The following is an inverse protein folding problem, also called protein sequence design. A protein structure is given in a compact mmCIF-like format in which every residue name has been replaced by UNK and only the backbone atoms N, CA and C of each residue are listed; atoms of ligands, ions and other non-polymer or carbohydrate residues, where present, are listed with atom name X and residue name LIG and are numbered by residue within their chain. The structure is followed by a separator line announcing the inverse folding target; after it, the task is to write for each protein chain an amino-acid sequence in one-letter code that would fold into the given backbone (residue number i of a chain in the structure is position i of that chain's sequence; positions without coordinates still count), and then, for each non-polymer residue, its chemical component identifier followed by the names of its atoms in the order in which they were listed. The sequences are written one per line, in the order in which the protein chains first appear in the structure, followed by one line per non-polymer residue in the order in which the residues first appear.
data_IF_699657590001
#
_entry.id   IF_699657590001
#
_cell.length_a   1.000
_cell.length_b   1.000
_cell.length_c   1.000
_cell.angle_alpha   90.00
_cell.angle_beta   90.00
_cell.angle_gamma   90.00
#
_symmetry.space_group_name_H-M   'P 1'
#
loop_
_entity.id
_entity.type
_entity.pdbx_description
1 polymer ?
#
# COMPACT_ATOMS: atom_id res chain seq x y z
N UNK A 1 -69.83 -15.85 39.20
CA UNK A 1 -69.06 -16.63 38.64
C UNK A 1 -68.54 -16.49 37.46
N UNK A 2 -68.23 -15.12 36.42
CA UNK A 2 -68.15 -14.83 35.25
C UNK A 2 -66.70 -13.54 35.41
N UNK A 3 -65.64 -14.58 35.26
CA UNK A 3 -64.30 -12.79 35.19
C UNK A 3 -63.03 -13.90 35.17
N UNK A 4 -63.29 -15.03 34.06
CA UNK A 4 -61.60 -15.22 33.29
C UNK A 4 -61.41 -15.98 32.40
N UNK A 5 -61.45 -14.74 30.82
CA UNK A 5 -61.83 -14.75 29.78
C UNK A 5 -61.55 -13.83 28.50
N UNK A 6 -60.15 -13.14 28.99
CA UNK A 6 -59.72 -11.89 28.27
C UNK A 6 -58.48 -11.78 28.45
N UNK A 7 -57.50 -12.44 28.05
CA UNK A 7 -55.74 -12.71 28.03
C UNK A 7 -55.08 -14.05 27.57
N UNK A 8 -55.75 -13.97 26.19
CA UNK A 8 -54.60 -15.18 25.44
C UNK A 8 -54.35 -14.78 24.35
N UNK A 9 -54.78 -13.65 23.60
CA UNK A 9 -54.69 -12.61 22.20
C UNK A 9 -53.81 -11.83 22.02
N UNK A 10 -53.30 -11.37 22.90
CA UNK A 10 -52.02 -10.21 22.98
C UNK A 10 -50.28 -10.89 23.14
N UNK A 11 -50.54 -12.04 23.61
CA UNK A 11 -48.90 -12.66 23.19
C UNK A 11 -48.06 -13.05 21.55
N UNK A 12 -49.43 -13.48 21.05
CA UNK A 12 -48.76 -13.71 19.73
C UNK A 12 -48.78 -12.68 18.67
N UNK A 13 -49.13 -11.85 18.89
CA UNK A 13 -48.61 -10.24 17.88
C UNK A 13 -47.85 -9.77 17.91
N UNK A 14 -47.24 -9.72 19.46
CA UNK A 14 -45.69 -8.86 19.35
C UNK A 14 -44.89 -9.90 19.61
N UNK A 15 -44.82 -10.97 19.00
CA UNK A 15 -43.90 -12.30 18.96
C UNK A 15 -43.67 -12.31 17.15
N UNK A 16 -44.94 -11.68 16.60
CA UNK A 16 -44.15 -11.60 14.92
C UNK A 16 -43.69 -10.25 14.69
N UNK A 17 -44.03 -9.53 15.31
CA UNK A 17 -43.86 -8.02 15.10
C UNK A 17 -41.92 -8.27 15.34
N UNK A 18 -41.74 -8.78 16.21
CA UNK A 18 -40.16 -8.68 16.32
C UNK A 18 -39.31 -9.61 15.65
N UNK A 19 -39.97 -10.25 15.13
CA UNK A 19 -39.33 -11.50 13.71
C UNK A 19 -39.14 -11.42 12.68
N UNK A 20 -40.12 -9.88 11.98
CA UNK A 20 -39.82 -9.42 10.83
C UNK A 20 -38.81 -8.44 10.59
N UNK A 21 -39.08 -7.31 12.45
CA UNK A 21 -37.92 -6.22 12.24
C UNK A 21 -36.43 -7.18 12.35
N UNK A 22 -35.73 -8.07 13.01
CA UNK A 22 -34.49 -8.79 13.26
C UNK A 22 -34.29 -9.58 11.64
N UNK A 23 -35.43 -9.70 11.05
CA UNK A 23 -35.38 -10.16 9.12
C UNK A 23 -34.95 -9.13 8.19
N UNK A 24 -35.48 -8.03 8.51
CA UNK A 24 -35.11 -6.56 7.48
C UNK A 24 -33.90 -6.43 8.20
N UNK A 25 -33.16 -6.44 9.25
CA UNK A 25 -31.75 -6.01 9.81
C UNK A 25 -30.98 -7.21 9.01
N UNK A 26 -31.29 -8.79 8.93
CA UNK A 26 -30.21 -9.30 8.39
C UNK A 26 -30.17 -9.54 7.27
N UNK A 27 -30.64 -8.85 6.12
CA UNK A 27 -30.24 -8.78 5.10
C UNK A 27 -29.65 -7.61 4.50
N UNK A 28 -29.32 -6.63 5.86
CA UNK A 28 -28.41 -5.98 5.71
C UNK A 28 -26.68 -6.18 6.40
N UNK A 29 -26.74 -7.87 6.50
CA UNK A 29 -25.65 -8.14 6.19
C UNK A 29 -24.99 -8.11 5.22
N UNK A 30 -24.48 -7.43 4.15
CA UNK A 30 -24.23 -7.31 3.68
C UNK A 30 -22.74 -7.40 3.34
N UNK A 31 -22.56 -8.90 3.13
CA UNK A 31 -21.25 -9.34 3.02
C UNK A 31 -20.41 -8.54 2.05
N UNK A 32 -19.77 -8.04 2.57
CA UNK A 32 -18.80 -7.35 2.05
C UNK A 32 -17.87 -7.60 0.99
N UNK A 33 -18.36 -8.52 0.09
CA UNK A 33 -17.82 -8.84 -0.63
C UNK A 33 -17.90 -7.44 -1.87
N UNK A 34 -16.11 -6.68 -1.50
CA UNK A 34 -15.56 -5.99 -2.71
C UNK A 34 -16.38 -6.31 -4.41
N UNK A 35 -16.98 -5.16 -4.57
CA UNK A 35 -17.83 -5.14 -5.89
C UNK A 35 -16.22 -5.70 -6.68
N UNK A 36 -16.83 -6.62 -8.24
CA UNK A 36 -15.76 -7.31 -8.84
C UNK A 36 -15.21 -6.00 -9.70
N UNK A 37 -15.67 -4.51 -9.51
CA UNK A 37 -15.29 -3.41 -10.37
C UNK A 37 -13.87 -3.25 -9.04
N UNK A 38 -14.60 -2.93 -7.97
CA UNK A 38 -12.79 -2.72 -7.55
C UNK A 38 -11.49 -3.64 -7.16
N UNK A 39 -11.99 -5.14 -7.53
CA UNK A 39 -11.33 -5.77 -7.89
C UNK A 39 -10.18 -5.60 -9.03
N UNK A 40 -10.97 -5.03 -9.97
CA UNK A 40 -10.41 -4.91 -11.51
C UNK A 40 -9.39 -3.70 -10.92
N UNK A 41 -10.34 -2.72 -10.31
CA UNK A 41 -9.11 -1.33 -10.19
C UNK A 41 -8.38 -1.76 -9.56
N UNK A 42 -8.50 -2.28 -8.38
CA UNK A 42 -7.19 -2.86 -7.69
C UNK A 42 -5.90 -2.89 -8.43
N UNK A 43 -6.26 -4.18 -9.51
CA UNK A 43 -5.00 -5.03 -10.67
C UNK A 43 -4.70 -3.81 -11.00
N UNK A 44 -5.07 -2.88 -11.63
CA UNK A 44 -4.54 -1.24 -12.43
C UNK A 44 -4.28 -0.75 -11.54
N UNK A 45 -4.59 -0.25 -10.41
CA UNK A 45 -3.89 0.52 -9.99
C UNK A 45 -2.54 -0.09 -9.02
N UNK A 46 -2.53 -0.98 -8.88
CA UNK A 46 -0.68 -1.88 -8.84
C UNK A 46 0.17 -1.62 -10.06
N UNK A 47 -0.38 -1.80 -10.89
CA UNK A 47 0.49 -1.55 -12.09
C UNK A 47 0.94 0.10 -12.08
N UNK A 48 0.24 0.69 -12.05
CA UNK A 48 0.34 2.52 -11.20
C UNK A 48 1.08 2.65 -10.66
N UNK A 49 1.16 1.79 -9.21
CA UNK A 49 1.67 2.03 -8.41
C UNK A 49 3.87 1.61 -8.36
N UNK A 50 3.86 0.67 -9.02
CA UNK A 50 5.06 -0.58 -9.52
C UNK A 50 5.29 1.04 -10.40
N UNK A 51 5.18 1.20 -11.82
CA UNK A 51 5.31 2.33 -12.85
C UNK A 51 5.43 3.90 -12.30
N UNK A 52 4.65 3.96 -10.84
CA UNK A 52 4.65 5.41 -10.33
C UNK A 52 6.62 5.70 -9.87
N UNK A 53 6.87 4.68 -8.72
CA UNK A 53 7.65 4.56 -7.88
C UNK A 53 9.12 4.34 -9.14
N UNK A 54 9.10 4.13 -10.15
CA UNK A 54 9.79 3.59 -11.20
C UNK A 54 11.33 2.59 -10.75
N UNK A 55 11.49 2.38 -9.33
CA UNK A 55 11.96 1.32 -8.90
C UNK A 55 12.17 -0.32 -8.99
N UNK A 56 10.79 -0.73 -8.89
CA UNK A 56 10.07 -1.64 -9.49
C UNK A 56 9.57 -1.78 -11.03
N UNK A 57 9.40 -0.67 -11.80
CA UNK A 57 9.18 -0.97 -12.58
C UNK A 57 9.69 -1.34 -14.09
N UNK A 58 9.00 -2.23 -14.89
CA UNK A 58 9.35 -3.08 -16.03
C UNK A 58 9.21 -2.11 -17.01
N UNK A 59 8.79 -0.87 -16.96
CA UNK A 59 8.21 -0.50 -18.38
C UNK A 59 8.44 0.76 -18.47
N UNK A 60 8.95 1.73 -17.34
CA UNK A 60 9.23 2.99 -17.22
C UNK A 60 10.64 3.15 -16.55
N UNK A 61 11.65 3.70 -17.99
CA UNK A 61 12.77 4.38 -17.17
C UNK A 61 12.62 5.63 -16.08
N UNK A 62 13.65 5.60 -15.72
CA UNK A 62 14.27 7.32 -14.44
C UNK A 62 14.18 8.44 -15.74
N UNK A 63 13.61 9.70 -16.52
CA UNK A 63 13.87 10.86 -16.87
C UNK A 63 15.16 11.15 -17.10
N UNK A 64 16.30 11.29 -17.97
CA UNK A 64 16.97 11.16 -18.55
C UNK A 64 17.41 12.56 -19.13
N UNK A 65 16.52 13.42 -19.52
CA UNK A 65 16.48 14.85 -19.96
C UNK A 65 15.08 15.28 -19.78
N UNK A 66 15.12 17.35 -19.91
CA UNK A 66 13.92 17.94 -19.64
C UNK A 66 12.75 17.39 -20.76
N UNK A 67 12.87 16.30 -21.42
CA UNK A 67 11.19 16.48 -22.24
C UNK A 67 11.04 14.97 -21.78
N UNK A 68 11.74 14.01 -21.13
CA UNK A 68 11.31 12.64 -20.67
C UNK A 68 10.82 13.50 -18.92
N UNK A 69 11.49 14.12 -18.64
CA UNK A 69 10.63 14.75 -17.41
C UNK A 69 9.31 15.36 -17.21
N UNK A 70 8.89 16.31 -18.42
CA UNK A 70 7.92 16.61 -19.06
C UNK A 70 6.36 15.48 -19.01
N UNK A 71 7.32 14.23 -20.04
CA UNK A 71 6.44 13.25 -19.74
C UNK A 71 5.78 12.68 -18.44
N UNK A 72 7.23 12.43 -17.67
CA UNK A 72 7.18 11.54 -16.37
C UNK A 72 6.07 12.38 -15.43
N UNK A 73 5.96 13.84 -15.43
CA UNK A 73 5.17 14.67 -14.82
C UNK A 73 4.35 15.04 -15.06
N UNK A 74 3.70 14.40 -17.08
CA UNK A 74 2.20 14.11 -17.09
C UNK A 74 1.67 12.84 -16.50
N UNK A 75 2.30 11.77 -16.84
CA UNK A 75 2.04 10.64 -16.28
C UNK A 75 1.78 10.37 -15.18
N UNK A 76 2.59 10.93 -14.11
CA UNK A 76 2.76 10.76 -12.48
C UNK A 76 0.97 12.09 -12.14
N UNK A 77 0.83 12.91 -12.53
CA UNK A 77 -0.27 13.75 -12.40
C UNK A 77 -1.63 12.98 -12.75
N UNK A 78 -1.70 12.15 -13.71
CA UNK A 78 -2.17 10.93 -14.17
C UNK A 78 -2.71 9.58 -13.44
N UNK A 79 -1.74 9.23 -12.88
CA UNK A 79 -1.86 8.41 -12.19
C UNK A 79 -1.74 8.41 -10.35
N UNK A 80 -2.04 10.00 -9.91
CA UNK A 80 -2.55 10.33 -8.81
C UNK A 80 -3.60 10.51 -8.82
N UNK A 81 -4.44 10.74 -10.28
CA UNK A 81 -5.77 10.93 -10.21
C UNK A 81 -6.51 9.44 -10.33
N UNK A 82 -6.13 8.78 -11.05
CA UNK A 82 -6.14 7.32 -10.64
C UNK A 82 -6.40 6.71 -9.15
N UNK A 83 -5.45 6.62 -9.06
CA UNK A 83 -5.33 6.27 -7.09
C UNK A 83 -5.93 6.99 -6.36
N UNK A 84 -6.45 8.50 -6.65
CA UNK A 84 -7.32 9.01 -5.45
C UNK A 84 -8.91 8.35 -6.22
N UNK A 85 -8.90 8.57 -6.94
CA UNK A 85 -10.48 7.55 -8.12
C UNK A 85 -10.81 6.70 -6.90
N UNK A 86 -10.11 5.58 -7.06
CA UNK A 86 -10.12 4.03 -6.64
C UNK A 86 -9.88 4.38 -5.10
N UNK A 87 -8.58 5.21 -4.70
CA UNK A 87 -9.29 5.32 -2.98
C UNK A 87 -10.56 5.75 -2.42
N UNK A 88 -11.17 6.97 -3.16
CA UNK A 88 -12.34 7.21 -3.08
C UNK A 88 -13.65 6.23 -2.96
N UNK A 89 -13.49 5.67 -3.64
CA UNK A 89 -14.67 4.92 -4.24
C UNK A 89 -14.81 3.64 -3.76
N UNK A 90 -13.57 2.91 -3.45
CA UNK A 90 -12.96 1.30 -3.15
C UNK A 90 -12.49 0.98 -1.73
N UNK A 91 -12.25 2.10 -1.09
CA UNK A 91 -11.26 1.82 0.23
C UNK A 91 -12.57 2.14 1.22
N UNK A 92 -12.02 1.77 2.69
CA UNK A 92 -12.28 1.93 3.86
C UNK A 92 -11.45 2.66 4.50
N UNK A 93 -12.33 3.26 5.53
CA UNK A 93 -11.37 3.90 6.80
C UNK A 93 -10.06 4.31 6.77
N UNK A 94 -9.43 3.21 7.80
CA UNK A 94 -8.27 3.21 7.96
C UNK A 94 -7.34 2.96 6.21
N UNK A 95 -7.38 2.04 5.11
CA UNK A 95 -6.87 2.00 4.24
C UNK A 95 -7.09 3.57 3.02
N UNK A 96 -8.58 3.58 3.11
CA UNK A 96 -8.64 4.88 2.59
C UNK A 96 -7.50 6.25 3.00
N UNK A 97 -7.64 6.44 4.50
CA UNK A 97 -6.52 7.60 4.78
C UNK A 97 -5.38 7.25 4.33
N UNK A 98 -4.28 6.32 4.91
CA UNK A 98 -2.81 5.89 4.44
C UNK A 98 -2.85 6.14 3.15
N UNK A 99 -3.50 5.41 2.33
CA UNK A 99 -3.50 6.24 0.85
C UNK A 99 -3.44 8.14 0.98
N UNK A 100 -4.37 8.07 1.23
CA UNK A 100 -4.56 9.39 1.25
C UNK A 100 -3.49 10.15 1.56
N UNK A 101 -2.83 10.24 2.78
CA UNK A 101 -1.45 10.25 3.68
C UNK A 101 -0.21 9.91 2.09
N UNK A 102 0.04 8.82 1.97
CA UNK A 102 0.86 8.85 0.89
C UNK A 102 0.47 9.45 -0.51
N UNK A 103 -0.33 9.74 -0.90
CA UNK A 103 -0.56 10.69 -2.12
C UNK A 103 -0.37 11.99 -2.05
N UNK A 104 -1.04 12.42 -0.33
CA UNK A 104 -0.57 13.73 -0.20
C UNK A 104 1.12 14.27 -0.51
N UNK A 105 2.38 13.07 0.37
CA UNK A 105 3.51 13.14 0.53
C UNK A 105 4.22 12.85 -1.14
N UNK A 106 3.45 12.06 -2.24
CA UNK A 106 3.80 11.63 -3.26
C UNK A 106 3.86 13.46 -4.46
N UNK A 107 2.82 14.20 -4.01
CA UNK A 107 1.65 15.22 -5.12
C UNK A 107 2.47 16.26 -4.56
N UNK A 108 2.92 16.28 -3.39
CA UNK A 108 3.94 17.37 -2.91
C UNK A 108 4.86 17.25 -3.55
N UNK A 109 5.99 16.22 -3.18
CA UNK A 109 7.12 15.84 -3.55
C UNK A 109 7.21 15.92 -5.02
N UNK A 110 6.60 15.54 -5.89
CA UNK A 110 5.99 15.01 -7.28
C UNK A 110 6.28 16.58 -8.40
N UNK A 111 4.70 17.20 -7.56
CA UNK A 111 4.75 18.84 -7.85
C UNK A 111 5.55 19.35 -7.72
N UNK A 112 6.57 19.23 -6.94
CA UNK A 112 7.84 20.04 -6.40
C UNK A 112 9.09 19.96 -7.22
N UNK A 113 9.12 18.28 -7.98
CA UNK A 113 10.16 18.33 -8.70
C UNK A 113 9.53 18.65 -10.08
N UNK A 114 8.43 18.75 -10.73
CA UNK A 114 8.55 18.98 -11.55
C UNK A 114 8.02 20.33 -12.15
N UNK A 115 7.78 21.41 -10.98
CA UNK A 115 7.72 22.81 -10.92
C UNK A 115 9.39 23.70 -10.81
N UNK A 116 9.65 22.89 -9.87
CA UNK A 116 11.01 24.30 -9.56
C UNK A 116 12.33 22.93 -10.38
N UNK A 117 12.78 24.08 -11.53
CA UNK A 117 14.02 24.07 -12.17
C UNK A 117 14.69 23.48 -11.40
N UNK A 118 15.31 23.96 -10.18
CA UNK A 118 16.39 23.00 -9.54
C UNK A 118 16.19 21.60 -9.05
N UNK A 119 15.08 21.68 -8.23
CA UNK A 119 14.93 20.20 -8.09
C UNK A 119 14.21 19.15 -9.58
N UNK A 120 14.00 19.20 -10.55
CA UNK A 120 14.21 19.05 -11.87
C UNK A 120 15.46 18.05 -12.29
N UNK A 121 16.53 19.45 -12.28
CA UNK A 121 18.05 18.81 -12.20
C UNK A 121 18.55 18.14 -11.19
N UNK A 122 18.17 18.50 -10.06
CA UNK A 122 18.83 17.39 -9.24
C UNK A 122 17.98 16.03 -9.47
N UNK A 123 16.84 15.92 -9.68
CA UNK A 123 15.77 14.55 -9.96
C UNK A 123 16.73 13.97 -11.12
N UNK A 124 16.89 14.61 -12.42
CA UNK A 124 17.58 14.25 -13.36
C UNK A 124 18.87 13.56 -13.05
N UNK A 125 19.74 14.35 -12.52
CA UNK A 125 21.26 13.85 -11.84
C UNK A 125 21.34 12.17 -11.20
N UNK A 126 19.84 11.95 -11.23
CA UNK A 126 19.74 10.60 -10.58
C UNK A 126 19.36 9.49 -11.86
N UNK A 127 18.88 10.21 -12.73
CA UNK A 127 18.27 9.21 -13.58
C UNK A 127 19.19 7.95 -14.23
N UNK A 128 20.23 8.10 -14.84
CA UNK A 128 21.58 7.27 -14.86
C UNK A 128 21.51 6.06 -14.25
N UNK A 129 21.83 6.37 -12.83
CA UNK A 129 22.10 5.58 -12.01
C UNK A 129 20.79 4.58 -11.47
N UNK A 130 19.42 4.98 -11.31
CA UNK A 130 17.77 4.60 -11.07
C UNK A 130 18.02 3.35 -12.43
N UNK A 131 18.54 3.91 -13.48
CA UNK A 131 17.71 3.03 -15.01
C UNK A 131 19.36 1.89 -15.03
N UNK A 132 20.25 2.36 -14.09
CA UNK A 132 21.38 0.95 -14.17
C UNK A 132 20.73 -0.02 -13.03
N UNK A 133 20.35 0.65 -12.56
CA UNK A 133 19.66 -0.56 -11.14
C UNK A 133 18.40 -0.82 -11.03
N UNK A 134 17.57 -0.85 -11.79
CA UNK A 134 16.38 -0.83 -12.13
C UNK A 134 16.13 -2.26 -12.12
N UNK A 135 16.91 -3.62 -13.08
CA UNK A 135 16.52 -4.38 -13.02
C UNK A 135 16.40 -5.43 -12.10
N UNK A 136 17.42 -4.73 -11.02
CA UNK A 136 18.24 -5.13 -9.87
C UNK A 136 16.99 -5.07 -8.43
N UNK A 137 16.52 -3.76 -8.70
CA UNK A 137 15.86 -2.97 -7.92
C UNK A 137 14.35 -3.57 -8.04
N UNK A 138 14.10 -4.19 -9.26
CA UNK A 138 12.88 -5.26 -9.45
C UNK A 138 13.08 -6.24 -9.00
N UNK A 139 13.78 -6.90 -8.81
CA UNK A 139 14.28 -8.32 -8.32
C UNK A 139 13.80 -7.89 -6.36
N UNK A 140 14.39 -6.70 -5.82
CA UNK A 140 14.28 -6.44 -4.51
C UNK A 140 12.93 -6.33 -4.01
N UNK A 141 12.04 -5.57 -5.31
CA UNK A 141 10.30 -5.01 -5.26
C UNK A 141 9.90 -6.13 -5.04
N UNK A 142 10.19 -7.41 -5.98
CA UNK A 142 8.84 -8.99 -5.88
C UNK A 142 9.90 -9.62 -4.84
N UNK A 143 10.41 -9.70 -4.08
CA UNK A 143 10.84 -10.26 -2.72
C UNK A 143 10.14 -9.55 -1.87
N UNK A 144 9.96 -8.18 -1.63
CA UNK A 144 9.28 -7.56 -0.72
C UNK A 144 7.49 -8.25 -1.12
N UNK A 145 7.81 -7.78 -2.04
CA UNK A 145 5.45 -8.40 -2.41
C UNK A 145 5.42 -9.90 -2.23
N UNK A 146 6.49 -10.52 -1.98
CA UNK A 146 6.60 -11.77 -1.71
C UNK A 146 6.41 -12.33 0.09
N UNK A 147 7.17 -11.45 0.62
CA UNK A 147 7.38 -11.19 1.84
C UNK A 147 5.92 -10.60 2.76
N UNK A 148 5.05 -9.68 1.69
CA UNK A 148 4.13 -9.01 2.39
C UNK A 148 2.92 -9.99 2.06
N UNK A 149 2.82 -11.16 0.75
CA UNK A 149 1.82 -11.87 0.32
C UNK A 149 2.29 -12.97 1.85
N UNK A 150 3.39 -13.65 2.27
CA UNK A 150 3.31 -14.09 3.76
C UNK A 150 2.97 -13.89 4.91
N UNK A 151 3.28 -12.47 4.92
CA UNK A 151 2.35 -11.73 6.33
C UNK A 151 0.77 -11.95 6.31
N UNK A 152 0.24 -11.23 4.87
CA UNK A 152 -1.02 -11.34 4.79
C UNK A 152 -1.44 -12.92 5.42
N UNK A 153 -1.08 -13.89 4.96
CA UNK A 153 -1.23 -15.25 5.77
C UNK A 153 -1.32 -15.31 7.03
N UNK A 154 -0.65 -14.78 8.21
CA UNK A 154 -0.25 -14.29 9.43
C UNK A 154 -1.58 -14.34 10.01
N UNK A 155 -2.01 -15.15 10.75
CA UNK A 155 -3.48 -15.19 12.24
C UNK A 155 -2.89 -14.12 13.45
N UNK A 156 -2.05 -13.98 13.75
CA UNK A 156 -1.59 -13.29 15.07
C UNK A 156 -1.59 -11.41 14.32
N UNK A 157 -2.83 -10.82 13.97
CA UNK A 157 -2.80 -9.56 13.34
C UNK A 157 -2.03 -8.57 13.93
N UNK A 158 -1.61 -7.95 15.48
CA UNK A 158 -0.81 -7.74 15.61
C UNK A 158 0.65 -7.67 14.95
N UNK A 159 0.95 -8.86 14.53
CA UNK A 159 2.55 -8.77 13.86
C UNK A 159 2.27 -8.42 12.72
N UNK A 160 1.18 -8.14 12.12
CA UNK A 160 1.55 -8.12 10.78
C UNK A 160 1.74 -6.60 10.28
N UNK A 161 1.29 -5.09 10.73
CA UNK A 161 2.28 -4.32 11.16
C UNK A 161 3.51 -3.92 11.36
N UNK A 162 3.58 -4.48 12.06
CA UNK A 162 5.27 -4.47 12.09
C UNK A 162 6.39 -5.41 11.43
N UNK A 163 5.97 -6.30 11.00
CA UNK A 163 6.47 -7.30 9.68
C UNK A 163 6.13 -6.21 8.35
N UNK A 164 5.07 -5.59 8.23
CA UNK A 164 4.83 -4.81 6.92
C UNK A 164 6.15 -3.90 6.95
N UNK A 165 6.46 -3.03 8.10
CA UNK A 165 7.74 -2.11 8.08
C UNK A 165 8.62 -2.82 8.15
N UNK A 166 9.30 -4.09 8.80
CA UNK A 166 10.30 -4.26 8.83
C UNK A 166 10.92 -4.74 7.04
N UNK A 167 9.88 -5.96 6.72
CA UNK A 167 9.89 -5.91 5.30
C UNK A 167 10.45 -4.84 4.16
N UNK A 168 9.83 -3.46 4.64
CA UNK A 168 9.70 -2.32 3.74
C UNK A 168 11.14 -2.09 3.96
N UNK A 169 11.78 -1.63 5.58
CA UNK A 169 13.19 -1.71 5.60
C UNK A 169 14.03 -2.57 5.04
N UNK A 170 13.70 -3.52 4.70
CA UNK A 170 15.03 -4.91 4.15
C UNK A 170 14.96 -4.39 2.90
N UNK A 171 13.46 -4.30 2.02
CA UNK A 171 13.47 -3.52 0.60
C UNK A 171 14.50 -2.53 0.35
N UNK A 172 13.81 -1.61 1.36
CA UNK A 172 14.98 -0.47 1.00
C UNK A 172 16.16 -0.38 1.39
N UNK A 173 16.52 -1.23 2.20
CA UNK A 173 18.38 -1.92 2.23
C UNK A 173 18.72 -2.94 1.57
N UNK A 174 17.83 -3.27 0.40
CA UNK A 174 18.05 -4.09 -0.76
C UNK A 174 18.55 -3.10 -1.95
N UNK A 175 17.33 -1.93 -1.88
CA UNK A 175 17.83 -0.90 -2.95
C UNK A 175 19.18 -0.49 -3.24
N UNK A 176 19.75 0.13 -1.94
CA UNK A 176 20.91 0.56 -1.11
C UNK A 176 22.38 -0.34 -1.89
N UNK A 177 21.94 -1.69 -1.49
CA UNK A 177 23.11 -2.07 -1.89
C UNK A 177 22.55 -2.77 -3.66
N UNK A 178 21.33 -2.70 -4.55
CA UNK A 178 22.00 -2.44 -6.30
C UNK A 178 22.91 -1.19 -6.11
N UNK A 179 22.26 -0.24 -5.71
CA UNK A 179 23.45 1.28 -6.18
C UNK A 179 24.50 0.97 -6.02
N UNK A 180 24.89 0.38 -4.58
CA UNK A 180 25.98 0.24 -4.08
C UNK A 180 27.38 -0.72 -5.31
N UNK A 181 26.28 -1.68 -5.93
CA UNK A 181 27.02 -2.39 -7.22
C UNK A 181 26.68 -1.51 -8.64
N UNK A 182 25.99 -0.95 -8.67
CA UNK A 182 26.13 0.06 -9.65
C UNK A 182 27.00 1.38 -9.47
N UNK A 183 28.59 1.22 -9.40
CA UNK A 183 29.17 1.85 -8.77
C UNK A 183 29.89 3.33 -10.51
N UNK A 184 29.61 1.78 -11.45
CA UNK A 184 30.01 2.71 -12.44
C UNK A 184 29.08 4.06 -13.20
N UNK A 185 27.48 3.70 -12.81
CA UNK A 185 26.66 4.46 -13.50
C UNK A 185 26.13 5.39 -12.26
N UNK A 186 25.93 5.00 -10.56
CA UNK A 186 25.63 5.65 -9.54
C UNK A 186 26.96 6.00 -8.91
N UNK A 187 27.06 7.05 -8.81
CA UNK A 187 28.31 8.32 -7.63
C UNK A 187 27.18 8.21 -6.13
N UNK A 188 27.93 8.29 -5.05
CA UNK A 188 27.13 8.25 -3.57
C UNK A 188 25.85 9.46 -3.75
N UNK A 189 26.30 10.33 -4.62
CA UNK A 189 25.02 11.74 -4.27
C UNK A 189 23.98 10.42 -5.24
N UNK A 190 24.00 10.32 -6.29
CA UNK A 190 22.73 9.52 -6.99
C UNK A 190 22.28 8.50 -6.22
N UNK A 191 23.17 7.67 -5.27
CA UNK A 191 22.51 6.63 -4.64
C UNK A 191 21.48 7.28 -3.17
N UNK A 192 22.16 8.45 -2.60
CA UNK A 192 21.63 8.71 -1.58
C UNK A 192 20.23 9.76 -2.28
N UNK A 193 20.38 10.38 -3.00
CA UNK A 193 19.60 10.94 -3.96
C UNK A 193 18.16 9.79 -4.15
N UNK A 194 18.54 8.36 -4.79
CA UNK A 194 17.45 7.88 -4.85
C UNK A 194 16.59 7.36 -3.67
N UNK A 195 17.65 7.03 -3.07
CA UNK A 195 17.02 6.50 -1.40
C UNK A 195 16.32 7.56 -0.65
N UNK A 196 16.93 8.77 -1.03
CA UNK A 196 16.00 10.03 -0.20
C UNK A 196 14.63 9.91 -1.06
N UNK A 197 14.76 10.13 -2.16
CA UNK A 197 13.49 9.65 -3.07
C UNK A 197 12.45 8.78 -2.55
N UNK A 198 12.85 7.37 -2.26
CA UNK A 198 12.21 6.33 -1.40
C UNK A 198 11.46 7.23 -0.23
N UNK A 199 12.36 7.61 0.56
CA UNK A 199 12.03 7.90 1.95
C UNK A 199 10.81 8.80 1.57
N UNK A 200 10.89 9.80 0.72
CA UNK A 200 10.11 10.97 0.85
C UNK A 200 9.20 10.59 0.40
N UNK A 201 8.48 9.43 -0.45
CA UNK A 201 7.36 8.98 -0.79
C UNK A 201 6.71 8.19 0.37
N UNK A 202 7.35 7.31 1.48
CA UNK A 202 6.70 6.39 2.18
C UNK A 202 7.29 7.07 3.50
N UNK A 203 7.91 8.13 3.60
CA UNK A 203 8.28 8.64 5.60
C UNK A 203 6.55 8.95 6.40
N UNK A 204 5.85 9.85 5.48
CA UNK A 204 4.54 10.17 6.22
C UNK A 204 3.22 8.83 6.58
N UNK A 205 3.50 7.87 5.79
CA UNK A 205 3.21 7.13 5.94
C UNK A 205 3.49 6.06 7.19
N UNK A 206 5.02 5.52 7.11
CA UNK A 206 5.60 4.67 8.14
C UNK A 206 5.37 5.02 8.90
N UNK A 207 5.83 6.64 9.12
CA UNK A 207 5.92 7.42 10.58
C UNK A 207 4.57 6.65 11.20
N UNK A 208 3.60 7.20 10.77
CA UNK A 208 2.27 6.87 10.90
C UNK A 208 1.67 4.96 11.55
N UNK A 209 2.31 4.46 10.75
CA UNK A 209 1.85 2.95 11.06
C UNK A 209 2.94 2.08 11.88
N UNK A 210 4.12 2.78 11.54
CA UNK A 210 5.95 1.89 11.60
C UNK A 210 6.18 1.73 13.55
N UNK A 211 5.47 3.17 14.01
CA UNK A 211 6.38 3.76 15.39
C UNK A 211 8.11 3.28 15.49
N UNK A 212 8.25 2.20 15.81
CA UNK A 212 9.54 1.78 16.48
C UNK A 212 10.00 0.70 15.74
N UNK A 213 9.53 0.50 15.01
CA UNK A 213 9.78 -0.55 13.82
C UNK A 213 10.29 0.10 12.66
N UNK A 214 11.76 0.46 12.59
CA UNK A 214 12.69 0.57 11.71
C UNK A 214 14.17 0.22 11.40
N UNK A 215 14.63 0.41 10.50
CA UNK A 215 15.53 0.15 9.95
C UNK A 215 16.95 -0.13 11.01
N UNK A 216 16.84 0.66 12.42
CA UNK A 216 17.86 1.06 13.04
C UNK A 216 17.60 -0.28 14.37
N UNK A 217 16.06 -0.56 14.37
CA UNK A 217 15.94 -1.48 15.57
C UNK A 217 16.20 -3.06 15.36
N UNK A 218 16.53 -3.56 16.71
CA UNK A 218 16.53 -5.16 16.66
C UNK A 218 15.34 -5.83 16.65
N UNK A 219 14.22 -5.04 17.35
CA UNK A 219 12.89 -5.53 17.22
C UNK A 219 12.34 -6.38 15.86
N UNK A 220 12.80 -5.55 15.07
CA UNK A 220 12.75 -6.48 13.47
C UNK A 220 13.65 -8.08 13.25
N UNK A 221 14.94 -8.31 13.86
CA UNK A 221 15.52 -9.61 13.90
C UNK A 221 14.57 -10.47 14.47
N UNK A 222 13.79 -10.47 15.26
CA UNK A 222 13.32 -11.31 16.61
C UNK A 222 11.69 -11.94 15.88
N UNK A 223 11.35 -11.20 14.81
CA UNK A 223 9.90 -11.50 14.21
C UNK A 223 9.48 -11.63 12.34
N UNK A 224 11.13 -11.23 11.82
CA UNK A 224 11.04 -10.84 10.50
C UNK A 224 10.91 -12.68 10.03
N UNK A 225 11.61 -13.80 11.01
CA UNK A 225 11.77 -15.46 10.66
C UNK A 225 10.84 -15.98 10.85
N UNK A 226 9.35 -15.12 11.20
CA UNK A 226 8.27 -15.81 11.05
C UNK A 226 7.59 -15.29 10.31
N UNK A 227 8.01 -14.83 9.10
CA UNK A 227 6.72 -14.57 8.06
C UNK A 227 7.02 -16.08 7.12
N UNK A 228 5.72 -16.87 7.28
CA UNK A 228 5.82 -18.09 6.44
C UNK A 228 6.07 -17.79 4.95
N UNK A 229 7.30 -18.89 4.47
CA UNK A 229 7.48 -18.84 2.85
C UNK A 229 6.59 -19.72 2.40
N UNK A 230 5.66 -18.65 1.28
CA UNK A 230 4.55 -18.72 0.15
C UNK A 230 5.39 -19.89 -0.42
N UNK A 231 4.49 -20.99 -1.21
CA UNK A 231 4.71 -21.40 -1.65
C UNK A 231 3.76 -21.23 -3.58
N UNK A 232 3.13 -19.63 -3.02
CA UNK A 232 2.86 -19.75 -4.37
C UNK A 232 3.59 -19.01 -5.67
N UNK A 233 3.77 -19.46 -6.69
CA UNK A 233 4.14 -19.19 -7.89
C UNK A 233 3.51 -17.83 -8.97
N UNK A 234 2.63 -17.71 -8.02
CA UNK A 234 1.22 -17.03 -8.16
C UNK A 234 2.20 -15.37 -8.87
N UNK A 235 2.29 -15.06 -10.03
CA UNK A 235 2.77 -13.65 -10.87
C UNK A 235 2.18 -12.70 -10.37
N UNK A 236 2.52 -12.15 -9.58
CA UNK A 236 2.10 -10.76 -9.51
C UNK A 236 0.72 -10.75 -8.52
N UNK A 237 1.34 -10.70 -6.86
CA UNK A 237 0.45 -9.82 -6.12
C UNK A 237 0.82 -8.73 -5.60
N UNK A 238 0.08 -7.55 -6.47
CA UNK A 238 -0.59 -6.43 -6.08
C UNK A 238 0.04 -5.52 -4.47
N UNK A 239 0.81 -5.10 -4.54
CA UNK A 239 1.19 -4.49 -3.07
C UNK A 239 0.29 -3.33 -2.80
N UNK A 240 -0.67 -2.57 -3.54
CA UNK A 240 -1.65 -2.01 -2.48
C UNK A 240 -3.24 -3.00 -1.98
N UNK A 241 -2.93 -4.08 -2.99
CA UNK A 241 -4.33 -5.29 -2.33
C UNK A 241 -3.69 -6.29 -1.32
N UNK A 242 -2.22 -6.24 -1.30
CA UNK A 242 -1.90 -6.94 0.07
C UNK A 242 -1.86 -5.98 0.78
N UNK A 243 -1.25 -5.04 1.15
CA UNK A 243 -1.50 -4.11 2.28
C UNK A 243 -2.98 -3.92 2.42
N UNK A 244 -4.08 -3.18 1.23
CA UNK A 244 -5.52 -3.21 1.66
C UNK A 244 -5.20 -4.43 2.51
N UNK A 245 -5.22 -5.55 2.11
CA UNK A 245 -6.04 -6.70 3.01
C UNK A 245 -4.64 -6.94 4.65
N UNK A 246 -3.63 -6.46 4.13
CA UNK A 246 -3.00 -6.38 6.18
C UNK A 246 -4.23 -5.76 6.88
N UNK A 247 -4.11 -4.37 6.00
CA UNK A 247 -4.62 -3.38 7.17
C UNK A 247 -6.00 -3.79 7.44
N UNK A 248 -6.94 -4.23 6.75
CA UNK A 248 -8.06 -3.76 7.19
C UNK A 248 -8.27 -5.14 7.91
N UNK A 249 -7.53 -6.37 8.54
CA UNK A 249 -7.32 -7.16 8.82
C UNK A 249 -6.78 -6.76 10.15
N UNK A 250 -6.49 -5.87 10.39
CA UNK A 250 -6.27 -4.88 11.60
C UNK A 250 -7.28 -4.21 12.32
N UNK A 251 -8.29 -4.83 13.59
CA UNK A 251 -9.07 -3.97 14.18
C UNK A 251 -8.67 -2.53 14.42
N UNK A 252 -9.87 -1.82 14.24
CA UNK A 252 -9.73 -0.04 14.27
C UNK A 252 -9.09 -0.12 15.60
N UNK A 253 -8.19 0.87 15.93
CA UNK A 253 -7.44 1.60 16.79
C UNK A 253 -6.58 0.73 17.58
N UNK A 254 -6.00 -0.41 16.99
CA UNK A 254 -4.55 -0.91 16.98
C UNK A 254 -3.78 -0.41 16.78
N UNK A 255 -3.89 0.63 15.96
CA UNK A 255 -2.47 1.24 15.36
C UNK A 255 -2.01 2.74 16.09
#
# INVERSE_FOLDING_TARGET
MLNVMLNSRSNHVLTIATGVICGLFMINVIVCQKSPECEREAKKIDIIIEDMYLFGSAQRAFPMNNKDMKEFCKINNDYQLEIKNYSEKCLETLSKRLISLMMYSISRNSGGTCRSKRRTAEFLTNGKCGNAAQRDNRKCWHKWLHELDGIKTITEYKLKVPLSCCTFYKMRSCFARTYDQKRKECTKKSADGLEKLLDVYATETLSFLCGDYRDDSDKCDKIVPKIPKTKNNDKTNSPITILISILNSVPDGSV
#
